data_IF_375851888458
#
_entry.id   IF_375851888458
#
_cell.length_a   1.000
_cell.length_b   1.000
_cell.length_c   1.000
_cell.angle_alpha   90.00
_cell.angle_beta   90.00
_cell.angle_gamma   90.00
#
_symmetry.space_group_name_H-M   'P 1'
#
loop_
_entity.id
_entity.type
_entity.pdbx_description
1 polymer ?
#
# COMPACT_ATOMS: atom_id res chain seq x y z
N UNK A 1 -22.20 3.59 14.53
CA UNK A 1 -22.47 4.91 13.69
C UNK A 1 -21.02 5.49 12.68
N UNK A 2 -21.49 4.71 10.90
CA UNK A 2 -20.06 4.27 9.87
C UNK A 2 -19.91 6.09 9.72
N UNK A 3 -18.55 6.33 10.52
CA UNK A 3 -18.11 7.40 9.39
C UNK A 3 -17.21 7.09 8.64
N UNK A 4 -17.86 7.08 7.17
CA UNK A 4 -17.18 6.79 6.22
C UNK A 4 -16.30 8.29 6.12
N UNK A 5 -14.95 7.72 6.29
CA UNK A 5 -14.16 9.10 6.33
C UNK A 5 -13.99 9.26 4.91
N UNK A 6 -14.57 10.66 4.76
CA UNK A 6 -14.93 11.97 3.47
C UNK A 6 -13.32 11.55 2.98
N UNK A 7 -13.78 11.69 1.68
CA UNK A 7 -12.34 11.12 0.86
C UNK A 7 -11.34 11.63 1.06
N UNK A 8 -11.62 13.17 1.29
CA UNK A 8 -10.31 13.81 2.08
C UNK A 8 -9.91 13.07 2.91
N UNK A 9 -9.78 12.23 3.89
CA UNK A 9 -9.24 11.92 4.60
C UNK A 9 -8.29 10.41 4.01
N UNK A 10 -8.72 10.01 3.17
CA UNK A 10 -8.13 9.02 2.44
C UNK A 10 -6.51 9.45 1.22
N UNK A 11 -7.14 11.22 1.01
CA UNK A 11 -6.08 11.55 0.60
C UNK A 11 -4.71 12.38 0.90
N UNK A 12 -5.07 12.56 2.78
CA UNK A 12 -4.04 12.52 3.46
C UNK A 12 -2.77 11.27 3.92
N UNK A 13 -3.51 10.21 4.05
CA UNK A 13 -2.69 8.55 4.49
C UNK A 13 -1.59 8.76 3.47
N UNK A 14 -2.11 8.96 1.99
CA UNK A 14 -0.93 8.93 0.72
C UNK A 14 0.10 10.14 0.88
N UNK A 15 0.15 11.04 2.08
CA UNK A 15 1.20 12.15 2.29
C UNK A 15 2.05 11.79 3.27
N UNK A 16 1.98 10.52 3.86
CA UNK A 16 3.02 10.60 4.70
C UNK A 16 4.41 9.64 4.87
N UNK A 17 3.67 8.55 3.45
CA UNK A 17 5.63 7.89 2.91
C UNK A 17 5.93 8.41 1.75
N UNK A 18 7.18 9.08 1.52
CA UNK A 18 7.85 9.37 0.46
C UNK A 18 8.44 8.24 0.14
N UNK A 19 8.52 8.49 -1.30
CA UNK A 19 9.47 7.26 -2.34
C UNK A 19 10.26 7.82 -2.90
N UNK A 20 11.57 7.65 -2.73
CA UNK A 20 13.18 8.28 -2.91
C UNK A 20 13.32 7.45 -3.96
N UNK A 21 14.22 7.40 -5.41
CA UNK A 21 14.73 6.45 -5.87
C UNK A 21 16.12 6.14 -5.10
N UNK A 22 16.60 6.90 -4.69
CA UNK A 22 18.11 7.08 -3.40
C UNK A 22 17.29 5.41 -2.79
N UNK A 23 16.43 5.04 -1.82
CA UNK A 23 16.21 4.37 -1.06
C UNK A 23 15.19 2.97 -2.02
N UNK A 24 15.09 3.21 -2.99
CA UNK A 24 14.12 2.13 -3.72
C UNK A 24 15.14 0.75 -4.33
N UNK A 25 15.25 -0.32 -3.85
CA UNK A 25 15.78 -1.22 -4.62
C UNK A 25 15.29 -1.23 -6.42
N UNK A 26 16.11 -1.49 -6.83
CA UNK A 26 16.59 -1.75 -8.13
C UNK A 26 15.92 -2.98 -8.63
N UNK A 27 15.67 -3.95 -7.99
CA UNK A 27 14.82 -5.50 -8.15
C UNK A 27 13.44 -5.00 -7.80
N UNK A 28 12.33 -4.93 -9.01
CA UNK A 28 11.29 -4.27 -8.49
C UNK A 28 10.30 -5.52 -7.62
N UNK A 29 10.77 -6.63 -7.82
CA UNK A 29 10.29 -7.81 -7.08
C UNK A 29 10.66 -7.46 -5.51
N UNK A 30 11.91 -7.03 -5.30
CA UNK A 30 12.76 -7.11 -3.97
C UNK A 30 11.70 -6.21 -3.22
N UNK A 31 11.43 -4.73 -4.13
CA UNK A 31 11.11 -3.31 -3.86
C UNK A 31 9.06 -3.91 -3.39
N UNK A 32 8.72 -4.77 -4.00
CA UNK A 32 6.91 -4.99 -3.88
C UNK A 32 7.68 -6.46 -2.00
N UNK A 33 8.30 -7.30 -2.53
CA UNK A 33 8.62 -8.42 -1.10
C UNK A 33 8.27 -7.39 -0.25
N UNK A 34 9.38 -6.26 -0.35
CA UNK A 34 9.78 -5.17 1.28
C UNK A 34 8.15 -4.72 1.53
N UNK A 35 7.59 -3.89 0.33
CA UNK A 35 6.54 -3.46 0.94
C UNK A 35 5.08 -4.65 1.44
N UNK A 36 5.32 -5.47 0.68
CA UNK A 36 4.05 -6.91 0.89
C UNK A 36 4.25 -7.05 2.54
N UNK A 37 5.57 -7.52 3.22
CA UNK A 37 6.20 -7.98 4.51
C UNK A 37 5.83 -6.60 5.74
N UNK A 38 5.80 -5.36 5.45
CA UNK A 38 5.22 -4.79 6.04
C UNK A 38 3.50 -5.09 6.07
N UNK A 39 2.71 -5.11 4.88
CA UNK A 39 1.87 -5.25 4.95
C UNK A 39 0.93 -6.63 5.80
N UNK A 40 1.88 -7.54 5.62
CA UNK A 40 1.80 -8.88 6.37
C UNK A 40 1.90 -8.45 7.78
N UNK A 41 2.57 -7.50 8.44
CA UNK A 41 2.70 -7.51 9.65
C UNK A 41 1.64 -6.11 10.57
N UNK A 42 0.89 -5.77 9.39
CA UNK A 42 0.23 -4.39 10.21
C UNK A 42 -1.43 -4.71 9.69
N UNK A 43 -1.51 -5.61 8.30
CA UNK A 43 -3.01 -5.68 7.75
C UNK A 43 -3.73 -6.93 8.42
N UNK A 44 -4.78 -7.26 8.87
CA UNK A 44 -5.01 -8.48 9.39
C UNK A 44 -5.96 -9.20 8.43
N UNK A 45 -6.83 -8.27 7.49
CA UNK A 45 -7.50 -9.20 6.66
C UNK A 45 -6.89 -9.12 5.20
N UNK A 46 -7.07 -10.28 4.66
CA UNK A 46 -7.00 -10.15 3.27
C UNK A 46 -5.49 -9.66 2.58
N UNK A 47 -4.61 -9.93 3.14
CA UNK A 47 -3.20 -9.26 2.41
C UNK A 47 -2.90 -9.38 1.17
N UNK A 48 -3.53 -10.25 0.63
CA UNK A 48 -3.14 -11.46 -0.67
C UNK A 48 -3.91 -10.88 -1.76
N UNK A 49 -5.40 -10.23 -1.51
CA UNK A 49 -5.98 -9.50 -2.25
C UNK A 49 -5.56 -8.52 -3.21
N UNK A 50 -5.78 -9.37 -5.04
CA UNK A 50 -5.64 -8.00 -5.73
C UNK A 50 -6.72 -8.02 -6.66
N UNK A 51 -7.25 -6.56 -7.47
CA UNK A 51 -8.03 -6.59 -8.26
C UNK A 51 -7.23 -6.25 -9.29
N UNK A 52 -7.91 -7.83 -10.44
CA UNK A 52 -7.99 -8.28 -11.75
C UNK A 52 -8.74 -8.08 -12.83
N UNK A 53 -8.09 -7.07 -13.90
CA UNK A 53 -9.21 -6.17 -14.89
C UNK A 53 -8.68 -7.32 -16.00
N UNK A 54 -10.03 -7.10 -16.75
CA UNK A 54 -9.51 -7.59 -18.60
C UNK A 54 -10.54 -7.83 -19.32
N UNK A 55 -10.02 -7.64 -20.92
CA UNK A 55 -10.76 -6.71 -21.67
C UNK A 55 -11.83 -8.08 -22.27
#
# INVERSE_FOLDING_TARGET
MDNFKNLAGIRRDYGALSLNEEVVLDDPIAQFESWFAEVLEKERHDPTAMVLSTV
#
